data_IF_607422067410
#
_entry.id   IF_607422067410
#
_cell.length_a   1.000
_cell.length_b   1.000
_cell.length_c   1.000
_cell.angle_alpha   90.00
_cell.angle_beta   90.00
_cell.angle_gamma   90.00
#
_symmetry.space_group_name_H-M   'P 1'
#
loop_
_entity.id
_entity.type
_entity.pdbx_description
1 polymer ?
#
# COMPACT_ATOMS: atom_id res chain seq x y z
N UNK A 1 -14.62 14.27 -22.80
CA UNK A 1 -13.94 14.24 -21.18
C UNK A 1 -13.73 13.34 -21.13
N UNK A 2 -12.27 12.55 -20.50
CA UNK A 2 -12.08 11.63 -20.77
C UNK A 2 -12.40 10.71 -18.93
N UNK A 3 -12.34 9.31 -18.82
CA UNK A 3 -12.83 8.70 -17.46
C UNK A 3 -11.70 9.20 -16.43
N UNK A 4 -11.55 9.10 -15.45
CA UNK A 4 -10.57 8.58 -14.43
C UNK A 4 -10.05 7.43 -14.59
N UNK A 5 -8.96 7.70 -14.30
CA UNK A 5 -7.70 6.32 -14.62
C UNK A 5 -7.67 5.46 -12.52
N UNK A 6 -7.84 4.76 -12.84
CA UNK A 6 -7.56 3.75 -11.14
C UNK A 6 -6.38 2.73 -11.58
N UNK A 7 -5.60 3.55 -11.09
CA UNK A 7 -4.15 2.93 -10.88
C UNK A 7 -3.51 1.99 -9.89
N UNK A 8 -3.72 0.49 -9.73
CA UNK A 8 -2.92 -0.41 -8.82
C UNK A 8 -1.99 -1.02 -8.87
N UNK A 9 -1.33 -0.57 -7.48
CA UNK A 9 0.21 -1.30 -7.14
C UNK A 9 0.45 -2.11 -6.66
N UNK A 10 0.99 -3.49 -7.27
CA UNK A 10 1.23 -4.41 -6.07
C UNK A 10 2.67 -4.27 -5.34
N UNK A 11 2.66 -5.06 -4.35
CA UNK A 11 3.39 -5.41 -3.66
C UNK A 11 4.15 -6.73 -3.92
N UNK A 12 4.87 -7.35 -2.39
CA UNK A 12 5.36 -8.69 -2.51
C UNK A 12 4.90 -9.77 -2.88
N UNK A 13 4.91 -10.52 -3.74
CA UNK A 13 4.30 -11.53 -4.53
C UNK A 13 4.32 -12.74 -3.77
N UNK A 14 5.55 -12.72 -2.43
CA UNK A 14 6.14 -13.82 -2.05
C UNK A 14 7.26 -14.25 -2.31
N UNK A 15 7.89 -15.65 -1.34
CA UNK A 15 8.90 -15.98 -1.75
C UNK A 15 9.14 -16.99 -3.54
N UNK A 16 7.98 -17.54 -3.67
CA UNK A 16 8.22 -18.18 -5.25
C UNK A 16 8.54 -17.16 -6.46
N UNK A 17 8.29 -15.91 -5.98
CA UNK A 17 8.54 -14.47 -7.24
C UNK A 17 10.00 -14.07 -6.78
N UNK A 18 10.30 -14.28 -5.55
CA UNK A 18 11.44 -13.64 -5.20
C UNK A 18 12.36 -12.76 -6.34
N UNK A 19 12.73 -13.90 -7.33
CA UNK A 19 14.45 -13.57 -8.18
C UNK A 19 13.16 -12.81 -9.37
N UNK A 20 11.79 -12.25 -9.64
CA UNK A 20 11.64 -11.56 -10.57
C UNK A 20 11.48 -10.10 -10.08
N UNK A 21 11.72 -9.25 -11.24
CA UNK A 21 11.95 -8.00 -10.87
C UNK A 21 10.39 -7.04 -11.86
N UNK A 22 10.48 -5.55 -11.10
CA UNK A 22 9.06 -5.35 -11.63
C UNK A 22 9.36 -4.65 -13.35
N UNK A 23 8.28 -5.16 -13.62
CA UNK A 23 7.88 -5.01 -15.20
C UNK A 23 8.03 -3.68 -15.65
N UNK A 24 7.70 -2.41 -14.95
CA UNK A 24 6.88 -1.26 -14.94
C UNK A 24 6.69 -0.92 -16.42
N UNK A 25 5.85 -1.38 -16.53
CA UNK A 25 4.48 -1.70 -17.75
C UNK A 25 3.30 -1.40 -16.92
N UNK A 26 2.37 -0.96 -17.88
CA UNK A 26 0.89 -0.80 -17.60
C UNK A 26 0.35 -1.98 -18.20
N UNK A 27 -0.67 -3.00 -17.44
CA UNK A 27 -1.12 -3.70 -17.91
C UNK A 27 -2.88 -3.15 -17.52
N UNK A 28 -3.90 -3.77 -18.77
CA UNK A 28 -5.10 -3.63 -18.68
C UNK A 28 -5.86 -4.50 -17.59
N UNK A 29 -5.49 -5.50 -16.84
CA UNK A 29 -6.15 -6.70 -15.75
C UNK A 29 -4.69 -6.92 -15.10
N UNK A 30 -5.22 -7.48 -13.65
CA UNK A 30 -4.38 -7.36 -13.24
C UNK A 30 -3.36 -8.72 -13.90
N UNK A 31 -1.90 -8.99 -14.13
CA UNK A 31 -1.17 -9.92 -14.89
C UNK A 31 -0.62 -10.92 -13.81
N UNK A 32 -0.88 -10.63 -12.46
CA UNK A 32 -0.52 -11.43 -11.39
C UNK A 32 -1.65 -12.43 -10.41
N UNK A 33 -2.92 -11.97 -10.44
CA UNK A 33 -3.83 -12.30 -9.57
C UNK A 33 -3.84 -12.00 -7.96
N UNK A 34 -2.80 -10.66 -7.90
CA UNK A 34 -2.43 -10.47 -6.71
C UNK A 34 -3.59 -9.64 -5.91
N UNK A 35 -4.49 -9.39 -6.79
CA UNK A 35 -5.43 -8.22 -5.90
C UNK A 35 -7.18 -9.32 -5.30
N UNK A 36 -6.87 -10.28 -5.53
CA UNK A 36 -8.02 -11.40 -5.17
C UNK A 36 -9.05 -10.40 -6.20
N UNK A 37 -10.14 -10.27 -5.11
CA UNK A 37 -11.55 -9.53 -4.83
C UNK A 37 -11.66 -8.35 -4.40
N UNK A 38 -10.33 -8.13 -4.06
CA UNK A 38 -10.17 -6.51 -3.44
C UNK A 38 -10.19 -5.39 -3.84
N UNK A 39 -9.63 -5.69 -5.35
CA UNK A 39 -9.71 -4.93 -6.94
C UNK A 39 -11.02 -4.52 -6.95
N UNK A 40 -11.86 -5.51 -7.10
CA UNK A 40 -13.48 -5.67 -7.32
C UNK A 40 -14.49 -4.46 -6.60
N UNK A 41 -14.16 -5.05 -4.87
CA UNK A 41 -14.56 -4.18 -4.05
C UNK A 41 -14.15 -2.80 -4.34
N UNK A 42 -13.18 -2.23 -4.69
CA UNK A 42 -12.52 -0.92 -4.60
C UNK A 42 -13.07 -0.06 -6.18
N UNK A 43 -13.42 -0.98 -7.24
CA UNK A 43 -13.65 -0.38 -8.48
C UNK A 43 -15.21 -0.13 -8.28
N UNK A 44 -15.77 -0.77 -7.83
CA UNK A 44 -17.19 -0.45 -7.50
C UNK A 44 -17.52 0.70 -6.27
N UNK A 45 -15.82 1.19 -5.94
CA UNK A 45 -16.07 3.34 -5.08
C UNK A 45 -15.95 3.77 -6.48
N UNK A 46 -15.16 3.27 -7.50
CA UNK A 46 -14.54 3.89 -8.67
C UNK A 46 -15.62 4.13 -10.13
N UNK A 47 -17.18 3.53 -10.13
CA UNK A 47 -17.71 3.21 -11.16
C UNK A 47 -17.51 4.03 -12.76
N UNK A 48 -17.18 5.15 -12.63
CA UNK A 48 -16.67 5.55 -14.24
C UNK A 48 -15.05 5.66 -14.38
N UNK A 49 -14.35 4.96 -13.51
CA UNK A 49 -13.04 5.04 -13.74
C UNK A 49 -12.42 3.53 -14.65
N UNK A 50 -11.54 3.79 -15.48
CA UNK A 50 -10.87 3.34 -16.10
C UNK A 50 -9.80 2.21 -15.09
N UNK A 51 -9.41 1.17 -15.20
CA UNK A 51 -8.71 0.48 -14.34
C UNK A 51 -7.47 -0.22 -14.86
N UNK A 52 -6.07 0.06 -14.20
CA UNK A 52 -4.59 -0.48 -14.73
C UNK A 52 -4.18 -0.35 -13.63
N UNK A 53 -3.02 -1.70 -14.11
CA UNK A 53 -2.52 -2.35 -13.17
C UNK A 53 -0.63 -2.46 -13.20
N UNK A 54 -0.38 -2.35 -12.00
CA UNK A 54 1.17 -2.40 -12.71
C UNK A 54 2.19 -3.36 -11.51
N UNK A 55 3.04 -4.31 -12.03
CA UNK A 55 3.84 -5.51 -11.39
C UNK A 55 4.68 -4.78 -10.48
N UNK A 56 4.65 -4.17 -9.23
CA UNK A 56 5.70 -3.34 -8.35
C UNK A 56 6.34 -4.71 -7.60
N UNK A 57 6.36 -5.94 -7.82
CA UNK A 57 7.12 -6.74 -7.12
C UNK A 57 8.17 -6.15 -7.10
N UNK A 58 8.94 -6.34 -6.14
CA UNK A 58 10.40 -6.65 -5.92
C UNK A 58 11.14 -7.86 -4.98
N UNK A 59 12.38 -8.02 -4.99
CA UNK A 59 12.74 -9.31 -4.14
C UNK A 59 12.62 -8.77 -2.99
N UNK A 60 12.98 -9.60 -1.97
CA UNK A 60 12.82 -9.30 -0.32
C UNK A 60 14.25 -8.60 -0.10
N UNK A 61 15.11 -8.86 -0.63
CA UNK A 61 16.61 -8.07 -0.39
C UNK A 61 16.37 -6.24 -0.68
N UNK A 62 14.79 -6.26 -1.48
CA UNK A 62 14.79 -5.23 -1.22
C UNK A 62 13.88 -4.24 0.50
N UNK A 63 13.13 -5.24 0.90
CA UNK A 63 12.42 -4.86 2.02
C UNK A 63 13.06 -4.57 3.40
N UNK A 64 12.18 -3.95 4.33
CA UNK A 64 12.98 -4.06 5.83
C UNK A 64 13.65 -5.53 6.04
N UNK A 65 13.16 -6.66 5.86
CA UNK A 65 13.35 -8.01 6.28
C UNK A 65 14.57 -8.67 5.62
N UNK A 66 15.13 -7.80 4.38
CA UNK A 66 15.94 -8.39 3.50
C UNK A 66 16.38 -9.39 3.00
N UNK A 67 15.65 -10.78 4.02
CA UNK A 67 16.48 -11.79 3.55
C UNK A 67 15.46 -12.68 4.68
N UNK A 68 15.07 -14.06 3.79
CA UNK A 68 13.71 -14.81 4.66
C UNK A 68 13.69 -15.33 5.78
N UNK A 69 15.43 -15.38 5.69
CA UNK A 69 15.87 -16.11 7.35
C UNK A 69 15.34 -15.24 8.75
N UNK A 70 15.52 -13.57 8.04
CA UNK A 70 15.10 -12.72 9.03
C UNK A 70 13.73 -12.58 9.08
N UNK A 71 12.68 -12.78 7.74
CA UNK A 71 11.34 -12.65 7.99
C UNK A 71 10.61 -14.06 9.09
N UNK A 72 11.46 -14.96 8.58
CA UNK A 72 11.01 -16.54 9.60
C UNK A 72 11.01 -16.27 10.82
N UNK A 73 12.71 -15.86 11.35
CA UNK A 73 12.80 -15.47 12.90
C UNK A 73 11.87 -14.66 13.15
N UNK A 74 11.60 -13.27 12.77
CA UNK A 74 10.10 -12.45 13.55
C UNK A 74 8.95 -13.54 12.65
N UNK A 75 8.67 -14.20 12.27
CA UNK A 75 7.54 -15.09 12.34
C UNK A 75 7.28 -15.85 13.64
N UNK A 76 8.27 -16.80 13.44
CA UNK A 76 8.51 -17.58 14.76
C UNK A 76 8.22 -17.13 16.37
N UNK A 77 8.94 -15.90 16.25
CA UNK A 77 9.16 -14.99 17.94
C UNK A 77 7.69 -14.70 17.75
N UNK A 78 7.05 -13.79 16.96
CA UNK A 78 5.71 -13.35 16.83
C UNK A 78 4.75 -14.06 17.62
N UNK A 79 4.55 -15.27 17.04
CA UNK A 79 3.90 -16.53 17.95
C UNK A 79 3.85 -16.80 19.32
N UNK A 80 4.96 -15.87 19.59
CA UNK A 80 4.61 -16.25 20.85
C UNK A 80 4.69 -15.03 22.21
N UNK A 81 4.48 -14.23 21.36
CA UNK A 81 4.07 -12.82 22.34
C UNK A 81 2.75 -12.37 22.26
N UNK A 82 2.00 -12.64 22.96
CA UNK A 82 0.77 -12.99 23.33
C UNK A 82 -0.01 -11.52 24.08
N UNK A 83 1.12 -10.73 24.97
CA UNK A 83 0.76 -10.26 25.52
C UNK A 83 1.87 -8.78 25.09
N UNK A 84 2.28 -9.33 24.50
CA UNK A 84 3.41 -7.52 24.32
C UNK A 84 2.77 -6.80 22.71
N UNK A 85 2.69 -6.04 23.15
CA UNK A 85 2.38 -4.70 21.78
C UNK A 85 3.49 -4.13 21.22
N UNK A 86 4.88 -4.19 21.92
CA UNK A 86 6.03 -3.39 20.78
C UNK A 86 7.45 -4.50 21.03
N UNK A 87 7.49 -4.84 20.57
CA UNK A 87 9.36 -5.16 20.04
C UNK A 87 9.88 -4.94 18.75
N UNK A 88 10.71 -4.46 19.30
CA UNK A 88 12.22 -3.86 17.98
C UNK A 88 12.37 -5.49 17.53
N UNK A 89 12.55 -6.27 17.75
CA UNK A 89 13.50 -7.67 17.58
C UNK A 89 12.40 -8.58 16.75
N UNK A 90 11.13 -8.69 16.84
CA UNK A 90 10.03 -9.43 16.58
C UNK A 90 9.68 -9.02 15.19
N UNK A 91 8.90 -7.34 15.22
CA UNK A 91 8.77 -6.64 14.55
C UNK A 91 9.72 -5.90 13.52
N UNK A 92 10.30 -6.21 11.98
CA UNK A 92 11.50 -5.38 11.90
C UNK A 92 10.76 -4.28 11.58
N UNK A 93 11.45 -3.28 12.10
CA UNK A 93 11.10 -1.92 11.81
C UNK A 93 12.16 -1.12 11.24
N UNK A 94 13.54 -1.34 11.05
CA UNK A 94 14.64 -0.84 10.32
C UNK A 94 14.61 -1.43 8.89
N UNK A 95 14.84 0.27 8.66
CA UNK A 95 14.05 0.73 7.30
C UNK A 95 15.56 0.11 6.24
N UNK A 96 15.07 -0.17 5.08
CA UNK A 96 15.81 -0.50 3.73
C UNK A 96 16.45 0.17 3.29
N UNK A 97 16.94 1.73 3.45
CA UNK A 97 16.78 2.40 2.45
C UNK A 97 17.09 2.39 1.02
N UNK A 98 17.79 1.53 1.09
CA UNK A 98 18.64 1.44 -0.90
C UNK A 98 17.37 0.84 -1.14
N UNK A 99 16.96 -0.28 -0.96
CA UNK A 99 15.57 -0.97 -1.21
C UNK A 99 14.79 -0.13 -1.30
N UNK A 100 14.12 0.87 -0.84
CA UNK A 100 13.21 1.71 -0.82
C UNK A 100 13.67 2.67 -2.00
N UNK A 101 14.74 2.83 -2.51
CA UNK A 101 14.79 4.16 -3.35
C UNK A 101 14.75 3.06 -4.64
N UNK A 102 15.16 2.00 -4.51
CA UNK A 102 15.15 1.35 -5.99
C UNK A 102 13.91 0.94 -6.28
N UNK A 103 12.69 0.81 -5.22
CA UNK A 103 10.95 0.97 -5.62
C UNK A 103 10.87 1.74 -5.94
N UNK A 104 11.24 3.43 -5.46
CA UNK A 104 10.77 4.92 -6.10
C UNK A 104 11.89 4.52 -7.44
N UNK A 105 12.72 4.61 -7.69
CA UNK A 105 13.09 4.55 -9.04
C UNK A 105 12.52 3.97 -10.43
N UNK A 106 12.20 2.32 -9.40
CA UNK A 106 11.33 1.68 -10.83
C UNK A 106 10.07 2.48 -10.66
N UNK A 107 9.27 2.71 -9.98
CA UNK A 107 8.06 3.88 -9.82
C UNK A 107 8.79 5.01 -10.69
N UNK A 108 9.55 5.76 -11.32
CA UNK A 108 9.49 6.99 -12.18
C UNK A 108 9.70 6.05 -12.96
N UNK A 109 10.14 4.81 -13.48
CA UNK A 109 10.48 4.25 -14.88
C UNK A 109 8.47 4.42 -14.98
N UNK A 110 7.88 3.61 -14.62
CA UNK A 110 6.63 3.48 -14.71
C UNK A 110 5.52 4.63 -14.42
N UNK A 111 5.72 5.49 -13.87
CA UNK A 111 5.23 7.05 -13.99
C UNK A 111 5.57 7.52 -15.38
N UNK A 112 6.70 7.01 -16.22
CA UNK A 112 7.10 7.66 -17.49
C UNK A 112 6.22 6.88 -18.45
N UNK A 113 5.84 5.37 -18.41
CA UNK A 113 5.24 4.69 -18.86
C UNK A 113 3.83 4.83 -19.27
N UNK A 114 3.27 5.53 -17.76
CA UNK A 114 1.97 5.89 -17.44
C UNK A 114 1.61 7.14 -18.42
N UNK A 115 2.59 8.51 -17.99
CA UNK A 115 2.58 9.37 -18.84
C UNK A 115 2.43 9.29 -20.49
N UNK A 116 3.25 8.56 -21.26
CA UNK A 116 3.21 8.12 -22.44
C UNK A 116 2.13 7.49 -22.54
N UNK A 117 1.23 6.90 -21.83
CA UNK A 117 0.24 5.68 -22.31
C UNK A 117 -1.06 7.17 -22.12
N UNK A 118 -0.85 8.10 -21.23
CA UNK A 118 -2.13 9.22 -21.41
C UNK A 118 -1.87 10.11 -22.14
N UNK A 119 -0.95 10.40 -22.77
CA UNK A 119 -1.06 11.01 -24.57
C UNK A 119 -2.05 10.58 -25.41
N UNK A 120 -2.10 9.32 -25.37
CA UNK A 120 -2.95 8.97 -26.26
C UNK A 120 -4.78 8.14 -25.72
N UNK A 121 -4.72 8.66 -24.21
CA UNK A 121 -5.76 8.12 -23.59
C UNK A 121 -6.43 9.31 -22.89
N UNK A 122 -6.97 10.25 -23.01
CA UNK A 122 -7.72 11.04 -22.30
C UNK A 122 -8.40 10.73 -21.22
N UNK A 123 -8.16 11.14 -20.04
CA UNK A 123 -8.55 11.13 -18.56
C UNK A 123 -8.84 12.32 -17.94
N UNK A 124 -9.61 12.64 -16.96
CA UNK A 124 -9.71 13.53 -15.90
C UNK A 124 -8.93 13.48 -14.58
N UNK A 125 -9.03 12.40 -13.65
CA UNK A 125 -8.02 12.56 -12.47
C UNK A 125 -7.23 10.86 -12.58
N UNK A 126 -6.30 10.75 -11.56
CA UNK A 126 -5.42 9.59 -11.33
C UNK A 126 -5.65 9.12 -9.95
N UNK A 127 -6.02 8.30 -9.85
CA UNK A 127 -6.11 7.68 -8.63
C UNK A 127 -5.47 6.10 -8.04
N UNK A 128 -4.80 6.06 -7.14
CA UNK A 128 -3.59 5.62 -7.14
C UNK A 128 -4.20 4.42 -5.61
N UNK A 129 -4.06 3.24 -5.80
CA UNK A 129 -4.25 1.96 -4.87
C UNK A 129 -3.05 1.31 -4.60
N UNK A 130 -1.97 1.50 -3.41
CA UNK A 130 -0.75 0.63 -3.77
C UNK A 130 -1.09 -0.18 -2.46
N UNK A 131 -0.63 -1.20 -2.64
CA UNK A 131 -0.29 -1.92 -1.37
C UNK A 131 1.30 -2.69 -0.74
N UNK A 132 1.71 -2.85 0.27
CA UNK A 132 2.99 -3.19 0.79
C UNK A 132 4.07 -2.71 0.25
N UNK A 133 5.35 -2.55 -0.48
CA UNK A 133 6.20 -2.34 -1.34
C UNK A 133 5.59 -1.36 -2.30
N UNK A 134 4.75 -1.43 -2.76
CA UNK A 134 3.92 -0.53 -3.73
C UNK A 134 3.73 0.71 -3.72
N UNK A 135 4.00 0.82 -2.34
CA UNK A 135 3.58 2.47 -1.74
C UNK A 135 5.34 3.33 -2.29
N UNK A 136 6.29 2.98 -2.05
CA UNK A 136 7.55 3.40 -2.32
C UNK A 136 7.35 3.52 -3.96
N UNK A 137 6.65 2.41 -4.70
CA UNK A 137 6.93 2.58 -5.79
C UNK A 137 5.75 3.28 -6.74
N UNK A 138 4.77 3.39 -6.27
CA UNK A 138 3.90 5.01 -6.18
C UNK A 138 4.23 6.19 -6.08
N UNK A 139 4.75 6.87 -5.20
CA UNK A 139 5.82 7.92 -5.03
C UNK A 139 6.71 8.09 -5.78
N UNK A 140 7.33 7.29 -6.55
CA UNK A 140 8.19 7.46 -7.67
C UNK A 140 6.97 7.46 -8.77
N UNK A 141 5.90 7.00 -8.91
CA UNK A 141 5.44 7.77 -9.84
C UNK A 141 4.65 9.12 -10.06
N UNK A 142 4.05 9.38 -8.70
CA UNK A 142 3.40 10.42 -8.26
C UNK A 142 4.99 11.86 -8.99
N UNK A 143 6.09 11.43 -8.15
CA UNK A 143 7.44 12.30 -8.90
C UNK A 143 7.39 12.94 -9.92
N UNK A 144 6.98 11.49 -11.39
CA UNK A 144 7.10 11.85 -12.56
C UNK A 144 5.90 12.56 -13.32
N UNK A 145 4.79 12.46 -12.70
CA UNK A 145 3.19 12.70 -13.00
C UNK A 145 2.34 14.10 -12.39
N UNK A 146 3.32 14.53 -11.12
CA UNK A 146 2.88 15.38 -9.96
C UNK A 146 2.39 16.82 -10.99
N UNK A 147 3.15 17.09 -12.23
CA UNK A 147 3.19 17.95 -13.22
C UNK A 147 2.11 18.06 -14.64
N UNK A 148 1.82 16.86 -14.80
CA UNK A 148 1.07 16.81 -15.84
C UNK A 148 -0.59 16.07 -15.77
N UNK A 149 -0.81 16.06 -14.32
CA UNK A 149 -2.03 15.03 -14.46
C UNK A 149 -2.73 15.13 -13.18
N UNK A 150 -4.06 15.77 -12.78
CA UNK A 150 -4.94 15.95 -11.58
C UNK A 150 -5.02 14.75 -10.99
N UNK A 151 -4.50 14.31 -9.70
CA UNK A 151 -4.56 13.58 -8.74
C UNK A 151 -6.30 13.34 -8.30
N UNK A 152 -6.75 12.47 -7.86
CA UNK A 152 -8.02 12.28 -7.35
C UNK A 152 -7.79 11.71 -5.83
N UNK A 153 -7.51 10.40 -5.92
CA UNK A 153 -7.39 9.56 -4.52
C UNK A 153 -6.57 8.87 -4.51
N UNK A 154 -5.84 8.80 -3.01
CA UNK A 154 -4.73 7.73 -2.87
C UNK A 154 -4.94 6.69 -2.12
N UNK A 155 -5.07 5.24 -2.18
CA UNK A 155 -5.48 4.47 -1.11
C UNK A 155 -4.27 3.52 -0.73
N UNK A 156 -3.59 3.92 0.58
CA UNK A 156 -2.15 3.03 0.78
C UNK A 156 -2.42 1.53 1.76
N UNK A 157 -2.58 0.91 1.41
CA UNK A 157 -2.95 -0.74 1.87
C UNK A 157 -1.68 -1.27 2.16
N UNK A 158 -1.48 -1.13 3.83
CA UNK A 158 -0.81 -1.90 4.54
C UNK A 158 1.18 -1.27 4.43
N UNK A 159 1.60 -0.08 3.85
CA UNK A 159 2.51 0.54 3.47
C UNK A 159 3.73 0.11 3.98
N UNK A 160 4.63 -0.45 3.04
CA UNK A 160 5.91 -1.23 3.62
C UNK A 160 7.15 -0.07 4.03
N UNK A 161 7.35 0.54 5.09
CA UNK A 161 8.68 1.81 5.27
C UNK A 161 7.43 3.26 4.77
N UNK A 162 6.64 3.04 4.92
CA UNK A 162 6.27 4.27 5.06
C UNK A 162 6.71 5.74 5.26
N UNK A 163 7.20 5.71 6.30
CA UNK A 163 7.92 7.02 6.30
C UNK A 163 9.23 6.99 6.29
N UNK A 164 9.31 6.10 5.34
CA UNK A 164 10.71 6.69 4.92
C UNK A 164 11.41 8.24 4.05
N UNK A 165 10.23 8.53 3.08
CA UNK A 165 9.40 9.65 2.56
C UNK A 165 8.73 9.93 2.64
N UNK A 166 8.65 11.88 2.47
CA UNK A 166 7.37 12.45 1.97
C UNK A 166 7.24 12.86 1.28
N UNK A 167 5.94 12.83 0.64
CA UNK A 167 5.23 13.73 -1.00
C UNK A 167 4.61 14.92 -0.78
N UNK A 168 4.48 15.71 -1.70
CA UNK A 168 3.32 16.63 -1.81
C UNK A 168 1.64 15.86 -1.71
N UNK A 169 1.34 16.17 -0.15
CA UNK A 169 -0.34 15.36 -0.44
C UNK A 169 -0.93 16.34 -0.46
N UNK A 170 -0.77 17.58 -0.72
CA UNK A 170 -1.80 18.63 -1.14
C UNK A 170 -2.09 18.64 -2.92
N UNK A 171 -1.18 17.90 -3.47
CA UNK A 171 -1.80 17.24 -4.92
C UNK A 171 -3.12 16.26 -4.70
N UNK A 172 -3.48 15.63 -4.24
CA UNK A 172 -4.94 15.06 -3.71
C UNK A 172 -5.48 15.28 -3.57
N UNK A 173 -7.03 14.77 -3.57
CA UNK A 173 -8.22 15.38 -2.86
C UNK A 173 -8.48 14.24 -1.79
N UNK A 174 -7.87 13.20 -1.55
CA UNK A 174 -8.63 12.17 -0.56
C UNK A 174 -7.07 11.26 -0.84
N UNK A 175 -6.15 11.26 0.31
CA UNK A 175 -5.17 10.30 1.15
C UNK A 175 -5.95 9.33 2.14
N UNK A 176 -5.43 8.22 2.18
CA UNK A 176 -5.86 7.48 2.94
C UNK A 176 -4.65 6.25 3.11
N UNK A 177 -4.69 6.33 4.06
CA UNK A 177 -3.56 5.07 4.45
C UNK A 177 -4.57 3.93 5.92
N UNK A 178 -4.32 2.34 5.06
CA UNK A 178 -5.26 1.23 5.59
C UNK A 178 -3.89 0.32 6.02
N UNK A 179 -3.96 -0.36 7.25
CA UNK A 179 -3.19 -1.25 7.83
C UNK A 179 -3.52 -1.48 9.36
N UNK A 180 -2.82 -1.98 9.96
CA UNK A 180 -2.39 -2.73 11.04
C UNK A 180 -1.90 -1.56 12.08
N UNK A 181 -2.75 -1.23 13.47
CA UNK A 181 -2.56 -0.24 14.39
C UNK A 181 -0.77 -0.90 15.20
N UNK A 182 0.14 -0.60 14.71
CA UNK A 182 1.70 -0.40 15.70
C UNK A 182 2.12 0.79 16.34
N UNK A 183 2.42 0.49 17.03
CA UNK A 183 3.23 1.64 18.10
C UNK A 183 2.52 2.25 18.59
N UNK A 184 1.41 2.22 18.76
CA UNK A 184 0.01 2.64 19.90
C UNK A 184 -0.44 2.20 20.92
N UNK A 185 -0.94 2.67 21.82
CA UNK A 185 -1.75 2.12 23.25
C UNK A 185 -2.26 1.04 23.25
N UNK A 186 -3.68 1.74 21.86
CA UNK A 186 -4.67 0.94 21.31
C UNK A 186 -4.03 -0.30 20.38
N UNK A 187 -2.60 -0.65 19.71
CA UNK A 187 -2.13 -1.76 19.18
C UNK A 187 -2.59 -2.83 19.46
N UNK A 188 -3.05 -3.82 19.10
CA UNK A 188 -3.17 -5.24 19.02
C UNK A 188 -1.75 -5.74 19.76
N UNK A 189 -1.32 -7.01 20.55
CA UNK A 189 -0.22 -7.60 20.35
C UNK A 189 0.32 -8.38 19.63
N UNK A 190 1.41 -8.09 19.45
CA UNK A 190 2.37 -8.72 18.38
C UNK A 190 2.06 -10.09 17.74
N UNK A 191 1.57 -11.16 18.18
CA UNK A 191 1.09 -12.23 17.22
C UNK A 191 -0.36 -12.07 16.49
N UNK A 192 -0.89 -10.76 16.68
CA UNK A 192 -1.98 -10.30 15.51
C UNK A 192 -1.60 -8.90 15.24
N UNK A 193 -0.38 -8.38 15.01
CA UNK A 193 0.13 -7.47 14.05
C UNK A 193 0.64 -7.57 12.76
N UNK A 194 0.82 -7.00 11.86
CA UNK A 194 1.33 -7.11 10.97
C UNK A 194 2.43 -7.28 10.91
N UNK A 195 3.62 -8.23 10.83
CA UNK A 195 4.87 -8.76 10.23
C UNK A 195 5.57 -8.51 9.44
N UNK A 196 5.26 -8.76 8.17
CA UNK A 196 5.33 -8.40 6.70
C UNK A 196 5.67 -6.90 6.67
N UNK A 197 4.99 -6.11 6.67
CA UNK A 197 5.15 -4.74 6.55
C UNK A 197 4.85 -4.29 8.00
N UNK A 198 6.04 -4.20 9.28
CA UNK A 198 5.13 -3.42 10.45
C UNK A 198 5.29 -1.80 10.26
N UNK A 199 3.44 -1.51 10.42
CA UNK A 199 2.95 -0.25 10.14
C UNK A 199 3.92 0.71 10.69
N UNK A 200 3.97 1.41 9.82
CA UNK A 200 4.64 3.18 10.35
C UNK A 200 3.72 3.82 9.39
N UNK A 201 3.32 5.36 10.37
CA UNK A 201 2.54 6.56 9.75
C UNK A 201 3.32 6.84 8.48
N UNK A 202 2.53 7.08 6.83
CA UNK A 202 2.89 7.73 6.15
C UNK A 202 3.51 9.25 6.15
N UNK A 203 4.76 9.94 6.44
CA UNK A 203 4.49 11.11 6.80
C UNK A 203 4.00 12.33 6.43
N UNK A 204 3.22 12.94 7.25
CA UNK A 204 1.98 13.89 7.23
C UNK A 204 0.62 13.50 7.44
N UNK A 205 0.33 12.41 7.12
CA UNK A 205 -1.30 11.66 7.12
C UNK A 205 -1.47 11.62 7.92
N UNK A 206 -1.60 12.59 9.33
CA UNK A 206 -2.28 12.64 10.46
C UNK A 206 -2.31 14.63 10.14
N UNK A 207 -1.61 14.95 9.47
CA UNK A 207 -1.61 16.75 9.32
C UNK A 207 -1.75 17.02 8.20
N UNK A 208 -2.78 16.61 7.44
CA UNK A 208 -2.85 17.03 5.77
C UNK A 208 -2.95 18.44 5.51
N UNK A 209 -2.69 19.06 4.08
CA UNK A 209 -2.93 20.46 3.94
C UNK A 209 -4.35 20.79 3.81
N UNK A 210 -4.68 21.64 3.72
CA UNK A 210 -6.30 22.06 3.93
C UNK A 210 -6.86 21.90 2.53
N UNK A 211 -7.61 21.32 1.85
CA UNK A 211 -8.17 20.45 0.59
C UNK A 211 -7.85 19.82 0.94
N UNK A 212 -7.52 18.70 1.65
CA UNK A 212 -7.16 17.30 0.97
C UNK A 212 -7.55 16.33 2.52
N UNK A 213 -8.54 15.52 2.28
CA UNK A 213 -8.92 14.64 2.74
C UNK A 213 -8.12 13.59 3.26
N UNK A 214 -8.16 13.17 4.92
CA UNK A 214 -7.74 11.98 4.53
C UNK A 214 -7.35 11.56 6.23
N UNK A 215 -6.20 10.25 6.45
CA UNK A 215 -6.00 9.98 7.53
C UNK A 215 -5.65 8.39 7.71
N UNK A 216 -5.37 7.55 8.88
CA UNK A 216 -4.89 6.43 8.91
C UNK A 216 -6.41 5.81 9.79
N UNK A 217 -6.34 4.66 8.71
CA UNK A 217 -7.75 3.69 9.15
C UNK A 217 -7.13 2.32 9.68
N UNK A 218 -7.25 2.04 10.60
CA UNK A 218 -6.98 0.69 11.57
C UNK A 218 -8.00 -0.59 11.14
N UNK A 219 -7.27 -1.90 11.29
CA UNK A 219 -8.20 -2.71 11.34
C UNK A 219 -9.13 -2.57 12.89
N UNK A 220 -10.16 -3.24 12.26
CA UNK A 220 -11.35 -2.88 13.23
C UNK A 220 -11.17 -3.71 14.55
N UNK A 221 -11.54 -3.32 15.73
CA UNK A 221 -11.04 -4.03 17.41
C UNK A 221 -12.00 -5.15 17.32
N UNK A 222 -13.42 -4.82 16.83
CA UNK A 222 -14.22 -6.27 16.89
C UNK A 222 -13.87 -7.81 15.58
N UNK A 223 -12.48 -7.21 14.33
CA UNK A 223 -12.12 -7.97 13.50
C UNK A 223 -11.81 -9.48 13.99
N UNK A 224 -12.15 -10.51 14.05
CA UNK A 224 -11.90 -11.60 14.37
C UNK A 224 -10.27 -12.17 14.64
N UNK A 225 -9.72 -12.43 15.72
CA UNK A 225 -8.39 -12.60 15.67
C UNK A 225 -7.46 -13.73 14.97
N UNK A 226 -8.85 -14.75 14.67
CA UNK A 226 -8.68 -15.61 13.50
C UNK A 226 -7.74 -15.04 12.35
N UNK A 227 -8.15 -14.21 11.63
CA UNK A 227 -7.79 -13.14 10.73
C UNK A 227 -6.88 -12.56 10.64
N UNK A 228 -6.23 -12.30 12.06
CA UNK A 228 -5.18 -11.33 11.88
C UNK A 228 -3.91 -12.34 12.52
N UNK A 229 -2.58 -11.26 12.51
CA UNK A 229 -1.22 -11.88 12.90
C UNK A 229 -0.55 -11.92 11.23
N UNK A 230 0.79 -12.41 11.64
CA UNK A 230 1.98 -11.74 11.22
C UNK A 230 1.74 -11.72 9.64
N UNK A 231 1.38 -12.83 9.28
CA UNK A 231 1.35 -12.62 7.72
C UNK A 231 -0.54 -11.88 7.48
N UNK A 232 -1.16 -12.22 8.27
CA UNK A 232 -2.70 -12.16 7.85
C UNK A 232 -3.82 -10.83 8.02
N UNK A 233 -2.71 -10.33 9.23
CA UNK A 233 -2.99 -8.42 9.24
C UNK A 233 -2.11 -8.05 7.87
N UNK A 234 -1.50 -8.27 7.12
CA UNK A 234 -1.07 -7.84 5.88
C UNK A 234 -1.52 -8.36 4.61
N UNK A 235 -1.90 -9.64 3.88
CA UNK A 235 -2.01 -10.24 2.90
C UNK A 235 -3.81 -9.57 2.88
N UNK A 236 -3.70 -8.88 1.63
CA UNK A 236 -4.60 -8.58 1.14
C UNK A 236 -6.32 -10.04 1.35
N UNK A 237 -6.01 -11.10 0.85
CA UNK A 237 -6.87 -11.96 1.21
C UNK A 237 -7.87 -12.52 2.68
N UNK A 238 -7.29 -11.29 3.48
CA UNK A 238 -7.73 -11.26 5.00
C UNK A 238 -8.31 -9.39 5.03
N UNK A 239 -8.44 -8.86 3.92
CA UNK A 239 -8.63 -7.31 4.23
C UNK A 239 -10.08 -7.32 3.64
N UNK A 240 -10.62 -8.32 3.83
CA UNK A 240 -12.28 -7.88 3.95
C UNK A 240 -12.78 -7.07 4.83
N UNK A 241 -12.33 -6.64 5.90
CA UNK A 241 -12.79 -6.17 6.65
C UNK A 241 -12.81 -4.39 6.21
N UNK A 242 -12.17 -3.96 5.17
CA UNK A 242 -12.39 -3.04 4.30
C UNK A 242 -13.78 -3.10 3.72
N UNK A 243 -15.09 -4.10 3.66
CA UNK A 243 -15.81 -3.70 3.15
C UNK A 243 -16.78 -3.01 4.66
N UNK A 244 -16.15 -3.35 5.60
CA UNK A 244 -17.08 -2.95 6.86
C UNK A 244 -17.15 -1.36 6.82
N UNK A 245 -16.32 -0.14 6.53
CA UNK A 245 -15.99 0.54 5.82
C UNK A 245 -17.46 1.12 5.41
N UNK A 246 -18.36 1.88 5.58
CA UNK A 246 -19.68 2.13 5.24
C UNK A 246 -19.27 3.63 4.63
N UNK A 247 -20.62 4.25 4.42
CA UNK A 247 -20.81 5.76 3.24
C UNK A 247 -20.22 7.00 4.59
N UNK A 248 -20.42 6.64 5.67
CA UNK A 248 -20.60 7.52 6.82
C UNK A 248 -19.03 7.45 7.91
N UNK A 249 -18.03 6.06 7.88
CA UNK A 249 -16.83 6.10 8.30
C UNK A 249 -15.83 6.82 7.72
N UNK A 250 -14.79 7.51 8.55
CA UNK A 250 -13.61 7.72 7.89
C UNK A 250 -12.66 6.85 6.92
N UNK A 251 -12.13 7.30 5.94
CA UNK A 251 -11.65 6.36 5.07
C UNK A 251 -12.71 5.51 4.31
N UNK A 252 -14.28 6.07 4.21
CA UNK A 252 -14.72 5.75 3.33
C UNK A 252 -14.73 7.04 1.94
N UNK A 253 -14.58 6.40 0.55
CA UNK A 253 -14.67 7.15 -0.47
C UNK A 253 -15.33 6.62 -1.45
N UNK A 254 -15.33 7.55 -2.12
CA UNK A 254 -16.33 7.32 -3.55
C UNK A 254 -15.40 8.55 -4.49
N UNK A 255 -15.86 7.92 -6.07
CA UNK A 255 -15.39 9.12 -7.18
C UNK A 255 -16.30 9.86 -7.02
#
# INVERSE_FOLDING_TARGET
MGQDLLVFINGYRGPKYDKELPDNQIHLKDPTGYWYQLDDTIKKRFPNSQSVYFNAHHPLSTSTHKRLSKALRSYIFSRFCWVRKQSKWVLNQQINEPGFQERVANGQLAGAALHQFLETHPHQKIHFVCHSMGYAYMLGMVDILENYVQFGKALILSPEGANTQNRNWALFDEVWQYGARANDKLADPICFQDGIAPQTAVPGIDNLPVGTKGGRIYIPENYPRKKLGFIKSHHLAYYDWFGLIGPNDPGFFKQ
#
